data_IF_351892359209
#
_entry.id   IF_351892359209
#
_cell.length_a   1.000
_cell.length_b   1.000
_cell.length_c   1.000
_cell.angle_alpha   90.00
_cell.angle_beta   90.00
_cell.angle_gamma   90.00
#
_symmetry.space_group_name_H-M   'P 1'
#
loop_
_entity.id
_entity.type
_entity.pdbx_description
1 polymer ?
#
# COMPACT_ATOMS: atom_id res chain seq x y z
N UNK A 1 14.95 -21.14 -3.77
CA UNK A 1 14.00 -21.60 -5.13
C UNK A 1 12.85 -20.67 -4.94
N UNK A 2 12.73 -19.39 -5.27
CA UNK A 2 11.59 -18.45 -5.37
C UNK A 2 10.95 -19.26 -6.66
N UNK A 3 9.20 -19.53 -6.44
CA UNK A 3 8.85 -20.01 -6.69
C UNK A 3 7.41 -19.05 -7.16
N UNK A 4 7.74 -18.19 -7.57
CA UNK A 4 6.70 -17.02 -8.46
C UNK A 4 7.05 -17.24 -9.82
N UNK A 5 5.94 -18.17 -10.19
CA UNK A 5 5.47 -18.63 -11.62
C UNK A 5 5.15 -17.72 -12.34
N UNK A 6 5.90 -17.12 -13.25
CA UNK A 6 5.72 -15.86 -14.14
C UNK A 6 4.75 -16.36 -15.07
N UNK A 7 3.47 -16.21 -14.72
CA UNK A 7 2.69 -16.34 -15.50
C UNK A 7 2.61 -14.93 -16.87
N UNK A 8 2.56 -14.66 -17.98
CA UNK A 8 2.97 -13.60 -18.88
C UNK A 8 2.45 -12.22 -18.68
N UNK A 9 2.79 -11.72 -18.61
CA UNK A 9 2.44 -10.36 -17.81
C UNK A 9 1.13 -9.57 -19.19
N UNK A 10 0.62 -10.44 -19.78
CA UNK A 10 -0.15 -9.66 -20.88
C UNK A 10 -1.62 -9.92 -20.36
N UNK A 11 -2.07 -11.09 -19.34
CA UNK A 11 -3.25 -11.34 -18.85
C UNK A 11 -3.92 -10.45 -17.98
N UNK A 12 -2.89 -9.96 -17.07
CA UNK A 12 -3.27 -9.55 -15.50
C UNK A 12 -3.97 -8.27 -15.63
N UNK A 13 -5.17 -7.87 -14.87
CA UNK A 13 -5.99 -6.74 -15.12
C UNK A 13 -4.85 -5.77 -14.77
N UNK A 14 -4.75 -4.38 -14.92
CA UNK A 14 -4.23 -3.51 -14.20
C UNK A 14 -4.32 -3.52 -12.90
N UNK A 15 -2.85 -2.61 -12.66
CA UNK A 15 -2.84 -2.99 -11.23
C UNK A 15 -1.34 -1.67 -10.50
N UNK A 16 -1.62 -1.28 -9.36
CA UNK A 16 -0.99 -0.24 -8.82
C UNK A 16 -0.07 -0.51 -7.75
N UNK A 17 1.41 -0.88 -7.13
CA UNK A 17 1.81 -1.47 -6.79
C UNK A 17 2.67 -0.88 -5.95
N UNK A 18 2.86 -1.00 -4.36
CA UNK A 18 3.74 -0.74 -3.90
C UNK A 18 4.27 -1.32 -2.51
N UNK A 19 5.55 -1.24 -2.95
CA UNK A 19 6.78 -1.66 -1.78
C UNK A 19 7.15 -1.65 -0.60
N UNK A 20 7.36 -2.26 0.52
CA UNK A 20 8.49 -2.00 1.46
C UNK A 20 9.44 -3.34 1.91
N UNK A 21 10.48 -3.10 1.54
CA UNK A 21 11.93 -4.21 2.06
C UNK A 21 11.98 -3.78 3.18
N UNK A 22 11.93 -4.45 4.75
CA UNK A 22 12.42 -4.29 5.88
C UNK A 22 14.07 -4.31 5.57
N UNK A 23 14.45 -3.36 6.26
CA UNK A 23 16.33 -3.86 6.52
C UNK A 23 16.25 -4.81 7.74
N UNK A 24 15.72 -4.55 8.85
CA UNK A 24 15.65 -5.15 10.24
C UNK A 24 14.21 -6.04 9.63
N UNK A 25 14.17 -7.57 9.98
CA UNK A 25 12.86 -8.18 9.56
C UNK A 25 11.73 -7.43 11.21
N UNK A 26 10.89 -7.35 10.59
CA UNK A 26 9.77 -6.23 11.87
C UNK A 26 8.51 -6.99 12.21
N UNK A 27 8.57 -6.95 13.61
CA UNK A 27 7.03 -7.56 14.32
C UNK A 27 6.18 -6.63 14.95
N UNK A 28 7.09 -5.22 15.07
CA UNK A 28 6.07 -3.98 15.96
C UNK A 28 5.36 -3.96 14.88
N UNK A 29 3.53 -3.80 15.40
CA UNK A 29 2.64 -3.76 14.82
C UNK A 29 2.56 -2.36 14.53
N UNK A 30 2.78 -1.03 15.53
CA UNK A 30 2.83 0.16 15.02
C UNK A 30 3.83 0.61 13.90
N UNK A 31 5.06 0.09 13.91
CA UNK A 31 5.91 -0.03 12.52
C UNK A 31 5.01 -0.52 11.26
N UNK A 32 4.73 -1.69 11.41
CA UNK A 32 3.99 -2.14 10.34
C UNK A 32 2.56 -1.45 9.47
N UNK A 33 1.70 -1.00 11.10
CA UNK A 33 0.77 -0.09 10.21
C UNK A 33 1.39 2.13 9.83
N UNK A 34 3.00 2.00 10.15
CA UNK A 34 3.18 2.64 9.83
C UNK A 34 3.90 2.96 8.35
N UNK A 35 4.02 1.53 8.19
CA UNK A 35 4.68 1.51 6.65
C UNK A 35 3.29 1.16 6.18
N UNK A 36 2.41 0.32 6.22
CA UNK A 36 1.56 0.48 5.32
C UNK A 36 0.34 1.90 5.22
N UNK A 37 0.50 2.18 6.54
CA UNK A 37 -0.14 3.71 5.62
C UNK A 37 0.59 4.62 4.92
N UNK A 38 2.08 4.27 4.95
CA UNK A 38 2.75 5.34 3.90
C UNK A 38 2.75 4.74 2.08
N UNK A 39 2.29 3.64 2.34
CA UNK A 39 2.51 2.61 1.01
C UNK A 39 1.48 3.10 0.30
N UNK A 40 -0.40 3.29 1.44
CA UNK A 40 -1.59 3.94 0.95
C UNK A 40 -1.37 5.11 0.31
N UNK A 41 -0.65 5.69 1.11
CA UNK A 41 -0.31 7.25 0.73
C UNK A 41 0.00 7.00 -0.70
N UNK A 42 0.80 6.49 -1.15
CA UNK A 42 1.70 6.57 -2.39
C UNK A 42 1.03 6.07 -3.34
N UNK A 43 0.17 4.93 -2.65
CA UNK A 43 -0.67 4.22 -3.96
C UNK A 43 -2.04 5.06 -4.47
N UNK A 44 -2.35 6.15 -3.05
CA UNK A 44 -3.08 7.93 -3.31
C UNK A 44 -2.49 8.51 -4.63
N UNK A 45 -1.53 8.76 -4.19
CA UNK A 45 -0.74 10.23 -4.99
C UNK A 45 -0.62 9.39 -6.32
N UNK A 46 -0.05 7.79 -6.99
CA UNK A 46 -0.32 7.55 -8.47
C UNK A 46 -1.75 7.37 -8.93
N UNK A 47 -2.62 6.93 -8.55
CA UNK A 47 -3.62 6.85 -8.58
C UNK A 47 -4.28 8.33 -8.97
N UNK A 48 -4.07 9.25 -8.42
CA UNK A 48 -4.49 10.59 -8.49
C UNK A 48 -4.01 10.97 -9.74
N UNK A 49 -2.72 11.04 -9.90
CA UNK A 49 -1.80 11.32 -10.68
C UNK A 49 -1.75 10.46 -12.08
N UNK A 50 -2.73 9.40 -12.26
CA UNK A 50 -3.26 8.69 -13.23
C UNK A 50 -4.54 8.92 -14.13
N UNK A 51 -5.14 9.68 -12.94
CA UNK A 51 -6.66 9.82 -12.99
C UNK A 51 -7.35 8.65 -12.57
N UNK A 52 -6.93 7.64 -12.11
CA UNK A 52 -7.61 6.65 -12.01
C UNK A 52 -8.35 5.86 -10.67
N UNK A 53 -8.62 5.00 -10.13
CA UNK A 53 -9.58 4.79 -8.82
C UNK A 53 -9.42 3.63 -8.67
N UNK A 54 -9.05 2.81 -7.70
CA UNK A 54 -8.98 1.56 -7.29
C UNK A 54 -10.55 0.94 -6.21
N UNK A 55 -10.79 -0.18 -6.42
CA UNK A 55 -12.17 -0.46 -5.58
C UNK A 55 -11.54 -1.40 -4.56
N UNK A 56 -10.62 -2.05 -4.63
CA UNK A 56 -9.59 -2.69 -4.19
C UNK A 56 -8.65 -2.82 -3.35
N UNK A 57 -7.87 -2.66 -2.31
CA UNK A 57 -6.42 -2.80 -2.01
C UNK A 57 -6.43 -4.46 -1.22
N UNK A 58 -5.48 -4.75 -2.06
CA UNK A 58 -4.37 -6.09 -1.47
C UNK A 58 -3.11 -5.32 -0.45
N UNK A 59 -3.19 -6.27 0.32
CA UNK A 59 -1.65 -6.21 1.25
C UNK A 59 -1.34 -7.98 1.44
N UNK A 60 0.36 -7.85 0.64
CA UNK A 60 1.12 -9.08 0.76
C UNK A 60 2.15 -8.94 1.87
N UNK A 61 2.09 -9.81 2.66
CA UNK A 61 2.96 -9.95 3.83
C UNK A 61 4.36 -10.78 3.59
N UNK A 62 5.22 -10.91 3.56
CA UNK A 62 6.29 -12.24 3.17
C UNK A 62 6.88 -12.04 4.59
N UNK A 63 7.00 -13.34 5.48
CA UNK A 63 7.36 -13.27 7.14
C UNK A 63 8.80 -14.01 6.39
N UNK A 64 9.94 -14.02 7.38
CA UNK A 64 11.12 -14.72 8.03
C UNK A 64 11.09 -16.41 7.51
N UNK A 65 10.08 -16.33 8.15
CA UNK A 65 9.87 -17.82 7.64
C UNK A 65 9.59 -18.09 6.57
N UNK A 66 9.78 -17.60 5.43
CA UNK A 66 9.20 -17.94 3.87
C UNK A 66 8.39 -18.04 3.83
N UNK A 67 7.05 -17.90 4.65
CA UNK A 67 5.62 -17.88 4.18
C UNK A 67 4.85 -16.55 3.96
N UNK A 68 4.08 -16.61 2.81
CA UNK A 68 3.62 -14.90 2.21
C UNK A 68 1.87 -15.48 3.05
N UNK A 69 1.54 -14.34 3.31
CA UNK A 69 0.09 -14.28 3.81
C UNK A 69 -0.24 -13.05 2.89
N UNK A 70 -1.44 -13.23 2.13
CA UNK A 70 -2.53 -11.89 1.22
C UNK A 70 -3.35 -12.23 1.96
N UNK A 71 -3.87 -10.42 1.76
CA UNK A 71 -5.18 -10.33 1.96
C UNK A 71 -5.65 -9.28 1.61
N UNK A 72 -6.81 -9.32 1.34
CA UNK A 72 -7.43 -8.10 1.12
C UNK A 72 -9.09 -7.06 1.68
N UNK A 73 -9.23 -5.75 1.27
CA UNK A 73 -10.21 -5.35 1.67
C UNK A 73 -11.16 -4.37 0.42
N UNK A 74 -11.99 -4.37 -0.05
CA UNK A 74 -13.01 -3.94 -1.14
C UNK A 74 -14.43 -2.85 -0.69
N UNK A 75 -14.09 -1.92 -1.75
CA UNK A 75 -15.57 -0.65 -1.81
C UNK A 75 -15.61 -0.75 -3.13
N UNK A 76 -17.78 -0.70 -2.81
CA UNK A 76 -18.34 -0.87 -4.70
C UNK A 76 -17.87 0.49 -5.50
N UNK A 77 -17.60 1.56 -4.80
CA UNK A 77 -17.27 2.37 -5.31
C UNK A 77 -15.79 2.86 -5.78
N UNK A 78 -15.20 3.24 -6.64
CA UNK A 78 -13.43 3.77 -6.54
C UNK A 78 -13.35 4.35 -6.16
N UNK A 79 -11.76 4.20 -5.05
CA UNK A 79 -11.82 5.49 -4.76
C UNK A 79 -9.71 5.71 -4.88
N UNK A 80 -9.36 6.77 -4.37
CA UNK A 80 -8.67 7.44 -4.49
C UNK A 80 -8.03 8.48 -3.78
N UNK A 81 -9.23 8.71 -2.20
CA UNK A 81 -8.67 9.37 -1.35
C UNK A 81 -7.60 8.81 -0.39
N UNK A 82 -7.21 9.61 0.71
CA UNK A 82 -5.96 9.18 1.40
C UNK A 82 -6.60 8.39 2.14
N UNK A 83 -7.75 8.61 2.45
CA UNK A 83 -8.54 8.24 3.94
C UNK A 83 -9.33 6.62 3.76
N UNK A 84 -9.79 6.67 2.01
CA UNK A 84 -10.66 5.79 1.85
C UNK A 84 -9.11 4.49 1.94
N UNK A 85 -8.17 4.82 0.94
CA UNK A 85 -7.25 3.82 0.63
C UNK A 85 -6.31 3.05 2.26
N UNK A 86 -6.34 4.21 3.57
CA UNK A 86 -5.75 4.03 4.48
C UNK A 86 -6.47 3.30 5.09
N UNK A 87 -8.03 3.27 4.88
CA UNK A 87 -8.83 2.16 6.02
C UNK A 87 -9.30 1.00 5.09
N UNK A 88 -8.56 1.10 3.77
CA UNK A 88 -8.82 -0.56 3.26
C UNK A 88 -7.47 -1.48 3.51
N UNK A 89 -6.29 -0.41 3.40
CA UNK A 89 -4.91 -0.97 3.57
C UNK A 89 -4.57 -1.69 5.43
N UNK A 90 -5.77 -0.46 6.16
CA UNK A 90 -5.41 -1.21 7.56
C UNK A 90 -6.41 -2.40 7.57
N UNK A 91 -7.44 -2.64 7.02
CA UNK A 91 -8.35 -3.58 7.01
C UNK A 91 -7.83 -4.94 6.36
N UNK A 92 -7.19 -4.57 5.44
CA UNK A 92 -6.46 -5.88 5.16
C UNK A 92 -4.84 -6.17 5.68
N UNK A 93 -4.40 -4.91 6.47
CA UNK A 93 -3.48 -5.28 7.50
C UNK A 93 -3.55 -6.51 8.85
N UNK A 94 -5.00 -5.77 9.26
CA UNK A 94 -5.20 -6.71 10.72
C UNK A 94 -5.91 -7.70 9.92
N UNK A 95 -6.02 -8.05 9.19
CA UNK A 95 -6.60 -9.71 8.23
C UNK A 95 -5.39 -10.54 8.30
N UNK A 96 -4.29 -9.76 7.55
CA UNK A 96 -3.16 -10.36 7.37
C UNK A 96 -1.94 -10.42 9.14
N UNK A 97 -2.21 -10.09 9.96
CA UNK A 97 -1.35 -10.16 11.21
C UNK A 97 -2.04 -11.32 12.08
N UNK A 98 -2.09 -12.49 11.47
CA UNK A 98 -2.81 -13.44 12.29
C UNK A 98 -1.50 -14.58 13.20
N UNK A 99 -0.07 -13.91 12.61
CA UNK A 99 1.16 -14.67 13.20
C UNK A 99 2.04 -13.96 14.26
N UNK A 100 2.71 -14.15 14.49
CA UNK A 100 3.85 -13.33 15.63
C UNK A 100 5.60 -13.84 15.03
N UNK A 101 5.64 -14.04 13.79
CA UNK A 101 6.69 -14.34 13.21
C UNK A 101 6.75 -12.90 12.82
N UNK A 102 8.08 -12.44 12.66
CA UNK A 102 8.55 -11.18 11.57
C UNK A 102 8.64 -11.17 10.45
N UNK A 103 7.87 -9.90 9.51
CA UNK A 103 7.75 -9.75 8.55
C UNK A 103 9.11 -8.72 7.90
N UNK A 104 9.34 -9.42 6.43
CA UNK A 104 10.79 -9.02 5.80
C UNK A 104 10.10 -8.22 4.67
N UNK A 105 9.08 -8.39 4.14
CA UNK A 105 8.55 -7.00 3.09
C UNK A 105 6.91 -7.10 3.32
N UNK A 106 6.68 -5.22 3.24
CA UNK A 106 4.88 -5.44 2.69
C UNK A 106 4.32 -4.85 1.60
N UNK A 107 3.83 -5.78 1.19
CA UNK A 107 3.43 -4.96 -0.76
C UNK A 107 2.05 -4.82 -0.62
N UNK A 108 1.47 -3.54 -0.98
CA UNK A 108 0.45 -2.98 -1.34
C UNK A 108 0.41 -2.86 -2.37
N UNK A 109 -1.17 -3.24 -2.88
CA UNK A 109 -1.66 -3.54 -4.58
C UNK A 109 -2.87 -3.04 -4.68
N UNK A 110 -3.10 -1.74 -5.30
CA UNK A 110 -4.71 -1.30 -5.83
C UNK A 110 -4.61 -1.66 -6.61
N UNK A 111 -6.04 -2.66 -7.11
CA UNK A 111 -6.51 -3.20 -8.56
C UNK A 111 -7.80 -2.43 -8.46
N UNK A 112 -8.47 -3.57 -9.92
CA UNK A 112 -9.61 -3.23 -10.49
C UNK A 112 -10.14 -1.75 -10.91
N UNK A 113 -8.86 -1.16 -11.11
CA UNK A 113 -8.35 0.31 -11.44
C UNK A 113 -9.39 0.39 -12.55
N UNK A 114 -9.95 1.77 -12.44
CA UNK A 114 -11.05 2.20 -13.42
C UNK A 114 -11.16 3.91 -13.63
N UNK A 115 -10.98 4.63 -14.75
CA UNK A 115 -10.69 5.92 -14.88
C UNK A 115 -11.97 6.71 -13.90
N UNK A 116 -11.38 7.83 -13.41
CA UNK A 116 -12.04 8.93 -12.55
C UNK A 116 -13.19 9.25 -13.65
N UNK A 117 -14.43 9.22 -13.82
CA UNK A 117 -15.26 10.05 -13.90
C UNK A 117 -15.38 11.52 -13.55
N UNK A 118 -15.31 12.38 -14.12
CA UNK A 118 -15.47 13.78 -13.84
C UNK A 118 -16.74 14.19 -12.98
N UNK A 119 -16.90 13.58 -11.83
CA UNK A 119 -18.02 13.69 -10.73
C UNK A 119 -17.05 14.57 -9.97
N UNK A 120 -18.13 15.81 -9.80
CA UNK A 120 -17.54 17.03 -8.59
C UNK A 120 -17.93 16.55 -7.65
N UNK A 121 -16.75 16.45 -6.58
CA UNK A 121 -17.05 16.01 -5.10
C UNK A 121 -16.25 17.53 -4.89
N UNK A 122 -16.94 18.88 -4.65
CA UNK A 122 -16.03 20.01 -4.28
C UNK A 122 -16.78 19.87 -2.96
N UNK A 123 -15.80 19.63 -2.27
CA UNK A 123 -15.23 19.55 -0.85
C UNK A 123 -14.10 19.54 -0.20
N UNK A 124 -13.29 20.42 -0.95
CA UNK A 124 -11.90 20.57 -0.20
C UNK A 124 -12.06 20.65 1.29
N UNK A 125 -11.61 19.97 1.97
CA UNK A 125 -11.53 19.65 3.35
C UNK A 125 -10.19 20.41 3.49
N UNK A 126 -10.13 21.80 4.42
CA UNK A 126 -8.52 22.26 5.06
C UNK A 126 -8.42 20.95 6.01
N UNK A 127 -8.69 20.08 6.52
CA UNK A 127 -7.78 18.93 7.37
C UNK A 127 -7.89 18.01 6.78
N UNK A 128 -7.22 18.01 5.00
CA UNK A 128 -6.47 16.88 4.13
C UNK A 128 -5.01 17.09 4.26
N UNK A 129 -5.17 18.47 4.21
CA UNK A 129 -3.11 19.30 4.12
C UNK A 129 -2.69 18.46 5.42
N UNK A 130 -3.66 18.85 6.65
CA UNK A 130 -2.82 18.45 7.81
C UNK A 130 -2.78 16.89 7.72
N UNK A 131 -3.49 15.80 7.40
CA UNK A 131 -3.45 14.33 7.38
C UNK A 131 -2.79 14.19 6.61
N UNK A 132 -1.97 14.84 5.51
CA UNK A 132 -1.06 14.32 4.70
C UNK A 132 0.44 14.85 5.51
N UNK A 133 0.15 15.81 6.51
CA UNK A 133 1.67 16.41 7.27
C UNK A 133 1.61 15.48 7.97
N UNK A 134 0.68 14.82 8.65
CA UNK A 134 1.20 13.64 9.66
C UNK A 134 0.99 12.29 9.30
N UNK A 135 1.17 12.20 8.17
CA UNK A 135 1.13 10.89 7.63
C UNK A 135 2.75 11.17 7.29
N UNK A 136 3.31 12.35 6.44
CA UNK A 136 4.40 12.35 6.19
C UNK A 136 5.19 12.54 7.63
N UNK A 137 5.01 13.66 8.35
CA UNK A 137 5.84 13.18 9.71
C UNK A 137 6.18 11.85 10.44
N UNK A 138 4.94 10.89 10.46
CA UNK A 138 4.81 9.66 10.93
C UNK A 138 5.64 8.72 9.80
N UNK A 139 5.65 8.71 8.45
CA UNK A 139 6.58 8.59 7.24
C UNK A 139 8.32 8.81 7.69
N UNK A 140 8.49 9.99 7.89
CA UNK A 140 9.71 10.99 8.63
C UNK A 140 10.47 10.09 9.85
N UNK A 141 9.07 10.08 10.57
CA UNK A 141 9.84 9.17 11.82
C UNK A 141 10.20 7.95 12.10
N UNK A 142 9.47 7.35 10.50
CA UNK A 142 10.04 6.13 10.69
C UNK A 142 11.09 6.06 9.75
N UNK A 143 11.35 6.49 8.97
CA UNK A 143 12.80 6.86 8.18
C UNK A 143 13.59 7.78 9.54
N UNK A 144 13.03 7.97 10.64
CA UNK A 144 14.57 8.91 11.23
C UNK A 144 14.77 7.69 12.25
N UNK A 145 13.79 6.66 12.93
CA UNK A 145 13.85 5.80 13.23
C UNK A 145 14.32 4.87 13.21
N UNK A 146 14.57 4.47 11.58
CA UNK A 146 15.00 3.57 10.84
C UNK A 146 16.13 3.87 9.73
N UNK A 147 16.93 5.20 10.48
CA UNK A 147 17.91 6.52 9.69
C UNK A 147 18.58 6.01 8.49
N UNK A 148 18.99 4.53 8.39
CA UNK A 148 20.10 4.22 7.25
C UNK A 148 20.19 3.23 6.55
N UNK A 149 18.97 2.10 6.22
CA UNK A 149 19.11 1.31 5.98
C UNK A 149 17.70 1.32 5.05
N UNK A 150 17.94 1.37 3.56
CA UNK A 150 17.67 0.70 2.35
C UNK A 150 16.04 0.61 2.61
N UNK A 151 15.20 1.61 2.33
CA UNK A 151 13.99 1.83 1.53
C UNK A 151 14.42 1.05 0.38
N UNK A 152 14.34 -0.28 -0.28
CA UNK A 152 14.19 -0.33 -1.28
C UNK A 152 12.87 -0.47 -1.76
N UNK A 153 12.79 0.36 -3.00
CA UNK A 153 11.60 0.82 -3.97
C UNK A 153 11.34 -0.40 -5.41
N UNK A 154 10.80 -1.13 -4.95
CA UNK A 154 10.54 -1.86 -6.28
C UNK A 154 9.42 -1.51 -7.06
N UNK A 155 9.64 -0.13 -7.38
CA UNK A 155 8.65 0.57 -8.23
C UNK A 155 8.67 0.07 -9.30
N UNK A 156 7.95 -1.18 -10.09
CA UNK A 156 7.71 -1.41 -11.20
C UNK A 156 6.07 -0.57 -11.50
N UNK A 157 6.57 0.15 -12.32
CA UNK A 157 5.14 1.24 -13.21
C UNK A 157 4.56 0.18 -14.54
N UNK A 158 4.07 -0.40 -13.96
CA UNK A 158 3.33 -1.25 -14.99
C UNK A 158 2.23 -0.33 -15.86
N UNK A 159 3.08 0.56 -16.75
CA UNK A 159 2.32 1.62 -17.50
C UNK A 159 1.76 0.91 -18.56
N UNK A 160 0.89 0.78 -19.38
CA UNK A 160 0.31 0.77 -20.29
C UNK A 160 0.13 1.71 -21.02
#
# INVERSE_FOLDING_TARGET
IDENAVRPEEERPPRVVREHIFSDDCADRTVLKGVVGALAAQLGMELRATRMQARRVGLQLDYTDGTTVSRQASVRKGVADDDSLLRLAMTALERSLTRRTRVRSCRLIGDRLHGRSPQLKLFTDPATGRKKEQLLTAMDRIRQRFGREAIRMGSQPVLH
#
